data_IF_795540701495
#
_entry.id   IF_795540701495
#
_cell.length_a   1.000
_cell.length_b   1.000
_cell.length_c   1.000
_cell.angle_alpha   90.00
_cell.angle_beta   90.00
_cell.angle_gamma   90.00
#
_symmetry.space_group_name_H-M   'P 1'
#
loop_
_entity.id
_entity.type
_entity.pdbx_description
1 polymer ?
#
# COMPACT_ATOMS: atom_id res chain seq x y z
N UNK A 1 6.43 -22.15 -9.40
CA UNK A 1 6.20 -22.28 -11.10
C UNK A 1 4.67 -22.86 -11.38
N UNK A 2 4.00 -22.47 -12.46
CA UNK A 2 2.85 -22.62 -13.16
C UNK A 2 2.85 -23.49 -14.55
N UNK A 3 2.34 -24.50 -14.62
CA UNK A 3 2.09 -25.65 -15.77
C UNK A 3 1.01 -25.46 -16.49
N UNK A 4 0.69 -25.73 -17.66
CA UNK A 4 -0.01 -26.28 -18.64
C UNK A 4 -0.07 -26.59 -19.77
N UNK A 5 -0.88 -27.60 -20.33
CA UNK A 5 -0.47 -28.01 -21.54
C UNK A 5 -1.62 -27.18 -22.70
N UNK A 6 -0.67 -27.53 -23.87
CA UNK A 6 -1.10 -26.55 -25.07
C UNK A 6 -0.84 -27.73 -26.30
N UNK A 7 -1.91 -28.20 -26.76
CA UNK A 7 -1.84 -28.89 -28.01
C UNK A 7 -1.32 -30.42 -27.99
N UNK A 8 -1.57 -31.14 -26.60
CA UNK A 8 -0.73 -32.11 -26.23
C UNK A 8 0.98 -32.32 -25.51
N UNK A 9 1.29 -30.55 -25.42
CA UNK A 9 2.48 -30.54 -25.03
C UNK A 9 2.85 -30.13 -23.57
N UNK A 10 3.26 -30.11 -22.55
CA UNK A 10 3.44 -29.77 -21.44
C UNK A 10 4.29 -28.26 -21.37
N UNK A 11 4.14 -27.15 -20.90
CA UNK A 11 4.60 -25.99 -20.71
C UNK A 11 4.66 -26.03 -19.41
N UNK A 12 5.64 -25.02 -18.52
CA UNK A 12 5.72 -24.58 -17.41
C UNK A 12 6.70 -22.93 -17.70
N UNK A 13 6.53 -22.69 -16.49
CA UNK A 13 7.16 -21.49 -16.64
C UNK A 13 6.95 -20.66 -15.18
N UNK A 14 7.88 -19.63 -14.63
CA UNK A 14 7.93 -19.08 -13.71
C UNK A 14 6.48 -18.31 -12.77
N UNK A 15 5.80 -18.65 -11.64
CA UNK A 15 5.09 -18.09 -11.73
C UNK A 15 5.51 -16.62 -10.39
N UNK A 16 4.72 -15.40 -11.24
CA UNK A 16 4.85 -14.12 -10.82
C UNK A 16 3.58 -13.75 -10.32
N UNK A 17 3.71 -12.96 -8.72
CA UNK A 17 2.71 -12.94 -8.18
C UNK A 17 2.93 -11.99 -6.69
N UNK A 18 2.97 -10.82 -6.50
CA UNK A 18 3.58 -9.75 -5.58
C UNK A 18 2.23 -9.64 -4.73
N UNK A 19 1.00 -10.05 -4.73
CA UNK A 19 0.52 -10.49 -3.68
C UNK A 19 0.29 -12.37 -2.87
N UNK A 20 1.26 -12.60 -3.55
CA UNK A 20 1.98 -14.04 -3.20
C UNK A 20 0.54 -14.90 -3.24
N UNK A 21 0.00 -14.31 -3.85
CA UNK A 21 -0.90 -15.57 -4.65
C UNK A 21 -1.05 -16.60 -5.44
N UNK A 22 -1.10 -17.82 -4.61
CA UNK A 22 -0.22 -19.27 -5.13
C UNK A 22 -0.72 -19.45 -6.97
N UNK A 23 -0.05 -20.33 -8.00
CA UNK A 23 -0.87 -20.39 -9.31
C UNK A 23 -1.73 -21.06 -9.51
N UNK A 24 -2.30 -20.94 -10.18
CA UNK A 24 -3.71 -21.26 -10.54
C UNK A 24 -3.60 -22.78 -11.03
N UNK A 25 -3.99 -24.06 -9.79
CA UNK A 25 -3.92 -25.31 -10.65
C UNK A 25 -4.25 -25.76 -11.64
N UNK A 26 -5.49 -25.40 -12.27
CA UNK A 26 -5.47 -25.84 -13.70
C UNK A 26 -5.59 -24.44 -14.12
N UNK A 27 -4.89 -24.29 -15.73
CA UNK A 27 -4.66 -23.56 -16.69
C UNK A 27 -5.60 -23.97 -17.59
N UNK A 28 -5.89 -23.19 -18.95
CA UNK A 28 -6.38 -23.34 -20.33
C UNK A 28 -5.93 -22.11 -20.97
N UNK A 29 -5.37 -22.32 -22.42
CA UNK A 29 -5.10 -21.47 -23.08
C UNK A 29 -6.29 -20.96 -23.63
N UNK A 30 -6.39 -19.70 -23.78
CA UNK A 30 -7.71 -18.81 -24.34
C UNK A 30 -7.23 -17.59 -25.43
N UNK A 31 -7.77 -17.14 -26.27
CA UNK A 31 -7.63 -16.29 -27.15
C UNK A 31 -8.98 -15.36 -27.64
N UNK A 32 -9.14 -14.63 -28.90
CA UNK A 32 -10.37 -13.76 -29.22
C UNK A 32 -11.18 -14.66 -29.40
N UNK A 33 -11.76 -16.19 -29.74
CA UNK A 33 -12.55 -16.68 -29.52
C UNK A 33 -13.51 -16.84 -28.26
N UNK A 34 -13.01 -16.66 -27.42
CA UNK A 34 -13.55 -16.81 -25.84
C UNK A 34 -14.34 -15.95 -25.72
N UNK A 35 -15.53 -16.21 -25.32
CA UNK A 35 -16.68 -15.73 -24.51
C UNK A 35 -16.77 -15.19 -23.27
N UNK A 36 -16.94 -14.45 -22.75
CA UNK A 36 -16.72 -13.46 -21.52
C UNK A 36 -17.65 -14.09 -20.75
N UNK A 37 -18.59 -14.77 -21.18
CA UNK A 37 -19.72 -16.09 -20.49
C UNK A 37 -18.72 -17.03 -19.64
N UNK A 38 -18.04 -17.23 -20.52
CA UNK A 38 -17.10 -18.91 -20.50
C UNK A 38 -16.06 -18.61 -19.44
N UNK A 39 -15.28 -16.91 -20.21
CA UNK A 39 -14.55 -16.78 -19.17
C UNK A 39 -14.71 -16.82 -17.43
N UNK A 40 -15.59 -15.80 -17.39
CA UNK A 40 -16.64 -15.56 -16.42
C UNK A 40 -16.70 -17.04 -15.39
N UNK A 41 -17.23 -17.76 -16.25
CA UNK A 41 -17.65 -19.46 -15.34
C UNK A 41 -16.64 -20.00 -14.97
N UNK A 42 -15.58 -20.41 -15.96
CA UNK A 42 -14.04 -21.03 -15.93
C UNK A 42 -13.36 -19.56 -14.70
N UNK A 43 -13.01 -18.48 -14.42
CA UNK A 43 -12.57 -17.94 -13.61
C UNK A 43 -12.70 -18.30 -12.22
N UNK A 44 -14.58 -17.87 -11.99
CA UNK A 44 -14.99 -18.93 -10.93
C UNK A 44 -15.12 -20.15 -10.22
N UNK A 45 -14.46 -21.13 -10.77
CA UNK A 45 -14.32 -22.73 -10.67
C UNK A 45 -12.65 -22.17 -10.42
N UNK A 46 -12.29 -21.09 -10.54
CA UNK A 46 -10.28 -20.99 -10.22
C UNK A 46 -9.21 -21.38 -11.66
N UNK A 47 -9.97 -21.42 -12.43
CA UNK A 47 -8.81 -21.92 -13.90
C UNK A 47 -8.56 -20.63 -14.28
N UNK A 48 -7.76 -20.80 -14.60
CA UNK A 48 -6.27 -19.41 -15.68
C UNK A 48 -6.17 -19.66 -16.63
N UNK A 49 -6.70 -18.48 -17.09
CA UNK A 49 -6.86 -18.25 -18.80
C UNK A 49 -5.66 -17.63 -19.75
N UNK A 50 -4.78 -18.65 -19.74
CA UNK A 50 -3.03 -18.08 -20.66
C UNK A 50 -3.81 -17.21 -21.51
N UNK A 51 -3.36 -16.42 -22.14
CA UNK A 51 -4.10 -15.48 -23.14
C UNK A 51 -2.74 -15.43 -24.11
N UNK A 52 -3.66 -15.79 -25.64
CA UNK A 52 -2.89 -15.93 -26.70
C UNK A 52 -3.04 -15.30 -27.71
N UNK A 53 -4.60 -14.27 -27.83
CA UNK A 53 -4.78 -13.98 -28.72
C UNK A 53 -4.82 -12.28 -28.52
N UNK A 54 -5.11 -11.46 -29.15
CA UNK A 54 -4.67 -10.17 -29.17
C UNK A 54 -4.94 -9.20 -28.00
N UNK A 55 -3.37 -8.31 -27.19
CA UNK A 55 -3.90 -7.97 -26.24
C UNK A 55 -4.82 -6.96 -25.65
N UNK A 56 -5.09 -6.61 -26.49
CA UNK A 56 -5.99 -4.88 -26.24
C UNK A 56 -7.68 -6.16 -25.89
N UNK A 57 -8.10 -7.40 -26.42
CA UNK A 57 -9.00 -7.88 -26.46
C UNK A 57 -8.68 -8.86 -25.26
N UNK A 58 -7.64 -8.78 -24.91
CA UNK A 58 -7.64 -9.30 -23.46
C UNK A 58 -7.92 -8.37 -22.49
N UNK A 59 -7.36 -6.94 -22.59
CA UNK A 59 -8.20 -5.98 -21.80
C UNK A 59 -9.52 -5.84 -21.86
N UNK A 60 -9.93 -5.36 -22.95
CA UNK A 60 -11.43 -5.68 -22.93
C UNK A 60 -12.15 -6.73 -22.28
N UNK A 61 -11.62 -8.27 -22.27
CA UNK A 61 -12.30 -9.47 -21.39
C UNK A 61 -11.94 -8.70 -20.13
N UNK A 62 -10.79 -8.67 -19.49
CA UNK A 62 -10.52 -8.22 -18.36
C UNK A 62 -11.97 -6.86 -17.49
N UNK A 63 -12.01 -5.91 -18.72
CA UNK A 63 -13.56 -5.29 -18.47
C UNK A 63 -14.84 -5.79 -18.08
N UNK A 64 -15.16 -7.00 -19.11
CA UNK A 64 -15.94 -7.57 -19.41
C UNK A 64 -16.40 -8.67 -18.19
N UNK A 65 -15.03 -8.67 -17.33
CA UNK A 65 -15.32 -9.79 -15.86
C UNK A 65 -15.19 -9.07 -14.80
N UNK A 66 -15.01 -7.62 -15.09
CA UNK A 66 -15.15 -6.38 -14.26
C UNK A 66 -16.67 -6.04 -14.06
N UNK A 67 -17.39 -6.50 -15.07
CA UNK A 67 -18.73 -5.71 -15.11
C UNK A 67 -19.58 -6.78 -14.40
N UNK A 68 -18.83 -8.28 -14.99
CA UNK A 68 -19.87 -9.51 -14.66
C UNK A 68 -19.47 -9.95 -13.20
N UNK A 69 -18.52 -10.03 -12.12
CA UNK A 69 -17.88 -9.64 -11.00
C UNK A 69 -19.20 -8.30 -10.15
N UNK A 70 -19.08 -7.92 -10.47
CA UNK A 70 -19.49 -6.48 -9.84
C UNK A 70 -21.18 -6.69 -9.66
N UNK A 71 -21.64 -7.57 -10.71
CA UNK A 71 -23.19 -7.22 -11.39
C UNK A 71 -23.78 -8.50 -10.53
N UNK A 72 -24.37 -8.37 -9.05
CA UNK A 72 -24.76 -9.54 -8.47
C UNK A 72 -26.81 -9.69 -8.91
N UNK A 73 -27.05 -10.76 -8.87
CA UNK A 73 -28.27 -11.17 -9.06
C UNK A 73 -29.12 -9.88 -7.97
N UNK A 74 -30.45 -9.53 -8.18
CA UNK A 74 -31.35 -9.15 -7.43
C UNK A 74 -30.96 -9.49 -5.76
N UNK A 75 -31.30 -10.85 -5.97
CA UNK A 75 -31.90 -11.72 -4.45
C UNK A 75 -30.31 -12.00 -3.95
N UNK A 76 -29.34 -12.09 -4.53
CA UNK A 76 -28.12 -11.92 -3.45
C UNK A 76 -27.34 -10.75 -3.31
N UNK A 77 -27.84 -9.42 -4.34
CA UNK A 77 -27.52 -7.90 -3.69
C UNK A 77 -28.51 -7.60 -2.29
N UNK A 78 -29.87 -8.03 -2.13
CA UNK A 78 -30.52 -7.88 -1.15
C UNK A 78 -29.71 -8.64 -0.08
N UNK A 79 -29.64 -10.16 -0.10
CA UNK A 79 -28.95 -11.00 0.95
C UNK A 79 -27.71 -10.46 1.32
N UNK A 80 -27.11 -9.78 0.78
CA UNK A 80 -25.35 -9.39 0.98
C UNK A 80 -25.85 -8.03 1.61
N UNK A 81 -26.67 -7.13 1.07
CA UNK A 81 -26.90 -5.64 1.67
C UNK A 81 -27.51 -6.03 3.16
N UNK A 82 -28.36 -6.91 3.19
CA UNK A 82 -29.20 -7.17 4.70
C UNK A 82 -28.19 -7.66 5.63
N UNK A 83 -27.08 -9.06 5.21
CA UNK A 83 -25.82 -9.23 6.09
C UNK A 83 -25.37 -7.90 6.39
N UNK A 84 -24.65 -7.12 5.72
CA UNK A 84 -23.93 -5.98 5.89
C UNK A 84 -24.83 -4.70 6.97
N UNK A 85 -25.69 -4.68 6.43
CA UNK A 85 -26.83 -3.98 7.77
C UNK A 85 -27.09 -4.42 8.66
N UNK A 86 -26.91 -5.41 8.79
CA UNK A 86 -27.57 -6.24 10.58
C UNK A 86 -26.07 -6.56 11.17
N UNK A 87 -24.51 -6.27 10.60
CA UNK A 87 -23.39 -6.36 10.68
C UNK A 87 -22.63 -5.89 11.76
N UNK A 88 -21.81 -5.46 12.66
CA UNK A 88 -20.73 -4.85 13.55
C UNK A 88 -19.87 -4.33 12.86
N UNK A 89 -19.71 -3.02 13.08
CA UNK A 89 -18.25 -2.37 11.85
C UNK A 89 -17.15 -3.51 11.56
N UNK A 90 -16.59 -3.99 13.11
CA UNK A 90 -15.93 -5.12 12.34
C UNK A 90 -16.04 -5.95 11.63
N UNK A 91 -17.43 -6.95 11.69
CA UNK A 91 -17.29 -7.89 10.67
C UNK A 91 -17.71 -7.29 9.06
N UNK A 92 -18.60 -6.41 9.37
CA UNK A 92 -18.76 -5.34 7.74
C UNK A 92 -17.55 -5.39 7.61
N UNK A 93 -16.32 -4.63 8.04
CA UNK A 93 -14.82 -4.37 7.18
C UNK A 93 -14.53 -6.09 6.82
N UNK A 94 -14.59 -7.47 7.35
CA UNK A 94 -14.19 -8.32 6.88
C UNK A 94 -14.83 -8.93 6.38
N UNK A 95 -16.18 -8.63 5.94
CA UNK A 95 -17.04 -8.74 4.63
C UNK A 95 -16.60 -7.96 3.69
N UNK A 96 -16.16 -7.36 3.35
CA UNK A 96 -16.20 -6.49 2.93
C UNK A 96 -14.66 -7.04 2.25
N UNK A 97 -13.43 -6.69 3.20
CA UNK A 97 -12.67 -7.77 2.87
C UNK A 97 -12.14 -9.18 2.08
N UNK A 98 -13.47 -9.72 2.66
CA UNK A 98 -13.67 -11.04 1.60
C UNK A 98 -14.32 -11.04 0.34
N UNK A 99 -15.04 -10.04 0.00
CA UNK A 99 -15.74 -9.95 -1.35
C UNK A 99 -14.62 -9.21 -2.37
N UNK A 100 -13.48 -8.20 -1.78
CA UNK A 100 -12.39 -7.52 -2.46
C UNK A 100 -11.61 -9.23 -2.57
N UNK A 101 -10.91 -9.84 -1.90
CA UNK A 101 -10.29 -10.80 -2.13
C UNK A 101 -10.71 -11.93 -3.11
N UNK A 102 -12.34 -12.17 -2.89
CA UNK A 102 -13.19 -12.98 -4.00
C UNK A 102 -12.95 -12.35 -5.38
N UNK A 103 -13.07 -10.87 -5.04
CA UNK A 103 -13.01 -10.25 -6.50
C UNK A 103 -12.21 -10.02 -7.67
N UNK A 104 -10.95 -9.62 -6.50
CA UNK A 104 -9.57 -9.99 -6.92
C UNK A 104 -9.52 -11.52 -7.55
N UNK A 105 -9.27 -12.90 -6.99
CA UNK A 105 -9.33 -13.98 -7.35
C UNK A 105 -9.67 -13.69 -9.02
N UNK A 106 -10.89 -13.52 -8.95
CA UNK A 106 -11.79 -13.90 -10.09
C UNK A 106 -10.90 -13.01 -11.56
N UNK A 107 -10.44 -11.42 -11.16
CA UNK A 107 -10.05 -10.52 -11.83
C UNK A 107 -8.22 -11.13 -11.93
N UNK A 108 -7.75 -11.91 -11.57
CA UNK A 108 -6.33 -12.57 -11.65
C UNK A 108 -6.51 -13.65 -12.28
N UNK A 109 -7.31 -13.76 -12.69
CA UNK A 109 -7.26 -15.69 -13.54
C UNK A 109 -7.14 -15.40 -14.82
N UNK A 110 -7.08 -13.78 -15.72
CA UNK A 110 -6.90 -13.75 -17.06
C UNK A 110 -5.01 -13.62 -16.75
N UNK A 111 -4.41 -14.28 -17.45
CA UNK A 111 -2.89 -15.01 -17.52
C UNK A 111 -2.03 -14.30 -18.78
N UNK A 112 -1.00 -13.73 -18.48
CA UNK A 112 -0.13 -13.23 -19.95
C UNK A 112 1.17 -14.09 -19.70
N UNK A 113 1.83 -14.50 -20.14
CA UNK A 113 3.01 -15.15 -20.78
C UNK A 113 4.15 -13.85 -20.93
N UNK A 114 4.78 -14.13 -20.19
CA UNK A 114 6.36 -12.91 -20.43
C UNK A 114 7.60 -13.85 -20.48
N UNK A 115 7.75 -12.73 -21.98
CA UNK A 115 9.71 -13.12 -22.29
C UNK A 115 10.90 -13.47 -21.54
N UNK A 116 11.57 -14.11 -21.62
CA UNK A 116 12.67 -13.74 -20.37
C UNK A 116 13.53 -12.21 -19.93
N UNK A 117 13.08 -11.29 -20.72
CA UNK A 117 13.12 -10.42 -21.02
C UNK A 117 12.16 -9.17 -20.51
N UNK A 118 10.68 -9.99 -20.38
CA UNK A 118 9.75 -9.21 -19.43
C UNK A 118 8.95 -9.05 -21.02
N UNK A 119 9.47 -8.89 -21.86
CA UNK A 119 8.72 -8.83 -23.37
C UNK A 119 7.20 -9.60 -23.48
N UNK A 120 6.02 -9.25 -23.67
CA UNK A 120 5.15 -10.07 -24.17
C UNK A 120 4.73 -10.14 -25.95
N UNK A 121 5.07 -11.39 -26.24
CA UNK A 121 4.97 -11.80 -27.45
C UNK A 121 3.36 -11.63 -27.80
N UNK A 122 2.60 -11.06 -27.86
CA UNK A 122 1.15 -10.82 -28.41
C UNK A 122 0.87 -9.45 -29.05
N UNK A 123 -0.11 -9.70 -30.15
CA UNK A 123 -0.11 -8.95 -30.88
C UNK A 123 -0.67 -7.08 -30.05
N UNK A 124 0.07 -6.04 -30.54
CA UNK A 124 -0.85 -5.06 -29.98
C UNK A 124 -0.20 -5.16 -28.40
N UNK A 125 0.74 -5.44 -27.63
CA UNK A 125 0.77 -5.71 -26.35
C UNK A 125 2.04 -4.21 -26.37
N UNK A 126 1.26 -3.61 -25.32
CA UNK A 126 2.33 -2.30 -24.73
C UNK A 126 3.73 -2.99 -23.92
N UNK A 127 4.73 -2.29 -24.59
CA UNK A 127 6.51 -2.36 -24.07
C UNK A 127 6.10 -2.47 -22.33
N UNK A 128 6.33 -3.40 -20.98
CA UNK A 128 6.20 -2.80 -19.92
C UNK A 128 7.33 -3.61 -19.66
N UNK A 129 8.21 -3.90 -20.13
CA UNK A 129 9.90 -4.10 -19.55
C UNK A 129 10.25 -3.30 -18.64
N UNK A 130 10.22 -2.04 -18.32
CA UNK A 130 10.65 -1.18 -17.80
C UNK A 130 9.50 -1.09 -16.26
N UNK A 131 8.55 -1.01 -16.48
CA UNK A 131 7.68 -1.33 -15.31
C UNK A 131 7.79 -2.91 -14.71
N UNK A 132 8.08 -4.09 -15.31
CA UNK A 132 8.34 -4.70 -14.82
C UNK A 132 9.82 -5.00 -13.54
N UNK A 133 10.48 -4.47 -14.39
CA UNK A 133 12.34 -4.34 -13.97
C UNK A 133 12.09 -3.52 -12.57
N UNK A 134 11.10 -2.15 -12.72
CA UNK A 134 11.00 -1.53 -11.38
C UNK A 134 9.87 -2.20 -10.40
N UNK A 135 9.45 -3.66 -10.47
CA UNK A 135 9.08 -4.00 -9.52
C UNK A 135 9.38 -5.33 -9.00
N UNK A 136 9.99 -6.19 -10.15
CA UNK A 136 10.61 -7.48 -9.72
C UNK A 136 12.12 -7.45 -9.97
N UNK A 137 12.46 -6.49 -10.39
CA UNK A 137 13.98 -6.21 -10.51
C UNK A 137 14.70 -6.81 -11.95
N UNK A 138 15.99 -6.71 -12.46
CA UNK A 138 16.18 -6.96 -13.64
C UNK A 138 15.91 -8.52 -14.15
N UNK A 139 15.18 -8.64 -15.17
CA UNK A 139 14.77 -9.70 -15.80
C UNK A 139 16.15 -11.05 -15.80
N UNK A 140 15.43 -12.14 -15.47
CA UNK A 140 16.16 -12.99 -15.40
C UNK A 140 16.61 -14.14 -16.44
N UNK A 141 16.16 -13.71 -17.77
CA UNK A 141 16.35 -15.01 -18.48
C UNK A 141 15.10 -15.63 -18.89
N UNK A 142 14.41 -16.33 -17.98
CA UNK A 142 13.23 -17.27 -17.82
C UNK A 142 12.10 -16.68 -18.29
N UNK A 143 10.83 -17.60 -18.84
CA UNK A 143 10.27 -17.01 -19.37
C UNK A 143 9.40 -16.89 -17.64
N UNK A 144 8.00 -16.25 -17.80
CA UNK A 144 6.91 -16.10 -16.88
C UNK A 144 5.89 -15.76 -16.65
N UNK A 145 4.75 -16.49 -16.29
CA UNK A 145 3.35 -15.59 -16.09
C UNK A 145 2.88 -14.99 -15.40
N UNK A 146 2.39 -13.98 -15.53
CA UNK A 146 1.51 -13.14 -14.50
C UNK A 146 0.20 -13.07 -14.35
N UNK A 147 -0.56 -12.27 -13.87
CA UNK A 147 -2.48 -11.92 -14.08
C UNK A 147 -2.15 -10.82 -15.02
N UNK A 148 -2.77 -10.53 -15.74
CA UNK A 148 -3.14 -9.21 -16.60
C UNK A 148 -3.19 -8.22 -15.87
N UNK A 149 -4.07 -8.22 -14.89
CA UNK A 149 -4.99 -7.22 -13.60
C UNK A 149 -3.31 -6.45 -12.41
N UNK A 150 -2.37 -7.38 -12.68
CA UNK A 150 -1.22 -7.25 -11.86
C UNK A 150 -0.25 -6.48 -12.94
N UNK A 151 0.18 -6.60 -13.45
CA UNK A 151 0.75 -6.14 -14.89
C UNK A 151 0.02 -4.73 -15.04
N UNK A 152 -1.21 -4.47 -15.52
CA UNK A 152 -1.79 -2.92 -15.43
C UNK A 152 -1.64 -2.77 -13.87
N UNK A 153 -1.11 -3.37 -13.12
CA UNK A 153 -1.06 -2.71 -11.84
C UNK A 153 0.13 -1.91 -11.55
N UNK A 154 1.77 -2.71 -12.31
CA UNK A 154 2.72 -2.55 -12.47
C UNK A 154 3.44 -1.30 -13.32
N UNK A 155 2.57 -1.31 -14.45
CA UNK A 155 2.11 0.22 -15.20
C UNK A 155 1.43 1.45 -14.96
N UNK A 156 0.38 1.38 -13.79
CA UNK A 156 -0.24 2.34 -13.51
C UNK A 156 0.76 2.47 -12.03
N UNK A 157 1.52 2.05 -11.35
CA UNK A 157 2.46 2.35 -10.50
C UNK A 157 4.08 3.14 -11.57
N UNK A 158 4.40 2.80 -12.39
CA UNK A 158 5.36 2.87 -13.63
C UNK A 158 5.05 4.60 -13.40
N UNK A 159 3.42 4.62 -14.28
CA UNK A 159 3.48 6.04 -14.76
C UNK A 159 2.97 7.35 -13.63
N UNK A 160 2.89 6.62 -12.36
CA UNK A 160 2.94 7.48 -11.36
C UNK A 160 4.33 8.09 -10.63
N UNK A 161 5.01 6.72 -10.76
CA UNK A 161 6.76 7.18 -10.14
C UNK A 161 7.51 8.33 -11.04
N UNK A 162 6.75 8.09 -12.92
CA UNK A 162 7.69 9.14 -13.51
C UNK A 162 6.76 10.65 -12.91
N UNK A 163 5.49 10.60 -13.17
CA UNK A 163 4.96 11.76 -13.22
C UNK A 163 5.19 12.31 -11.40
N UNK A 164 5.30 11.55 -10.28
CA UNK A 164 5.68 11.75 -9.19
C UNK A 164 4.26 12.42 -8.23
N UNK A 165 4.04 12.49 -7.37
CA UNK A 165 3.38 13.27 -6.27
C UNK A 165 3.45 14.32 -5.91
N UNK A 166 3.08 15.52 -6.13
CA UNK A 166 3.24 16.68 -5.64
C UNK A 166 2.85 16.91 -4.23
N UNK A 167 3.70 17.28 -3.50
CA UNK A 167 3.41 17.46 -1.78
C UNK A 167 3.57 19.07 -1.50
N UNK A 168 2.37 19.80 -1.15
CA UNK A 168 2.60 21.20 -1.14
C UNK A 168 3.32 21.90 0.17
N UNK A 169 3.65 20.97 0.81
CA UNK A 169 4.30 20.90 2.13
C UNK A 169 5.93 20.81 2.03
N UNK A 170 6.53 20.67 0.82
CA UNK A 170 7.78 20.38 0.42
C UNK A 170 8.02 21.42 -0.22
N UNK A 171 7.75 22.45 -0.39
CA UNK A 171 7.91 23.80 -1.20
C UNK A 171 7.12 23.91 -2.67
N UNK A 172 8.12 24.86 -3.22
CA UNK A 172 6.95 25.50 -4.54
C UNK A 172 8.12 24.44 -5.38
N UNK A 173 6.94 23.50 -6.77
CA UNK A 173 7.56 22.92 -7.71
C UNK A 173 8.62 23.59 -8.63
N UNK A 174 9.18 22.91 -9.29
CA UNK A 174 9.40 21.38 -9.79
C UNK A 174 9.81 20.52 -8.06
N UNK A 175 10.35 20.99 -7.07
CA UNK A 175 11.11 20.42 -6.09
C UNK A 175 10.31 19.79 -5.17
N UNK A 176 9.13 19.72 -4.98
CA UNK A 176 8.49 18.96 -3.75
C UNK A 176 7.21 18.10 -4.23
N UNK A 177 8.13 16.74 -5.40
CA UNK A 177 7.60 15.68 -5.96
C UNK A 177 8.29 14.51 -5.26
N UNK A 178 7.61 13.54 -4.82
CA UNK A 178 7.69 12.55 -4.29
C UNK A 178 7.26 11.51 -5.21
N UNK A 179 8.70 10.97 -5.98
CA UNK A 179 8.10 9.47 -6.67
C UNK A 179 8.19 8.33 -6.42
N UNK A 180 7.12 7.58 -6.12
CA UNK A 180 6.69 6.19 -4.78
C UNK A 180 7.18 4.90 -6.04
N UNK A 181 7.86 3.97 -5.29
CA UNK A 181 7.95 2.90 -5.76
C UNK A 181 6.98 1.74 -6.32
N UNK A 182 6.75 1.19 -6.60
CA UNK A 182 5.77 -0.25 -6.86
C UNK A 182 5.62 -0.70 -5.49
N UNK A 183 4.81 -0.45 -4.55
CA UNK A 183 4.60 -1.36 -3.28
C UNK A 183 5.10 -0.43 -1.93
N UNK A 184 5.50 0.82 -2.65
CA UNK A 184 5.97 1.33 -1.33
C UNK A 184 4.46 3.10 -1.71
N UNK A 185 4.37 2.91 0.01
CA UNK A 185 3.24 3.65 0.05
C UNK A 185 3.40 5.63 -0.85
N UNK A 186 2.24 5.79 -1.10
CA UNK A 186 2.16 7.02 -2.12
C UNK A 186 1.65 8.43 -1.07
N UNK A 187 2.36 9.17 -0.38
CA UNK A 187 1.50 10.42 -0.03
C UNK A 187 1.04 11.42 -0.92
N UNK A 188 -0.12 10.26 -1.31
CA UNK A 188 -1.31 11.30 -2.04
C UNK A 188 -2.40 11.64 -1.10
N UNK A 189 -2.33 11.19 -0.33
CA UNK A 189 -3.17 11.89 1.08
C UNK A 189 -2.07 12.90 1.85
N UNK A 190 -1.93 13.98 1.84
CA UNK A 190 -1.15 15.27 2.05
C UNK A 190 -1.66 15.33 3.67
N UNK A 191 -2.48 15.48 4.12
CA UNK A 191 -3.06 15.79 5.63
C UNK A 191 -2.09 15.63 6.33
N UNK A 192 -1.60 14.20 6.59
CA UNK A 192 -0.81 13.95 7.49
C UNK A 192 0.62 14.47 7.24
N UNK A 193 1.22 15.09 6.36
CA UNK A 193 2.16 15.65 6.08
C UNK A 193 1.92 17.18 6.71
N UNK A 194 0.68 17.64 6.09
CA UNK A 194 0.56 19.04 6.84
C UNK A 194 0.12 19.26 8.09
N UNK A 195 0.13 18.36 8.84
CA UNK A 195 -0.02 18.39 10.48
C UNK A 195 1.25 18.55 10.94
N UNK A 196 2.33 17.19 10.27
CA UNK A 196 4.09 17.80 10.66
C UNK A 196 4.89 18.80 10.11
N UNK A 197 4.01 19.27 9.25
CA UNK A 197 4.48 20.75 8.85
C UNK A 197 4.20 22.21 9.94
N UNK A 198 2.94 21.54 9.75
CA UNK A 198 2.24 23.05 11.18
C UNK A 198 2.86 22.82 12.62
N UNK A 199 2.99 21.64 13.24
CA UNK A 199 3.48 21.25 14.80
C UNK A 199 4.81 22.04 14.81
N UNK A 200 5.53 22.71 15.89
CA UNK A 200 6.34 23.04 16.52
C UNK A 200 7.56 22.56 16.73
N UNK A 201 8.54 22.58 16.03
CA UNK A 201 9.40 21.51 16.75
C UNK A 201 10.16 21.28 17.47
N UNK A 202 10.05 21.02 18.66
CA UNK A 202 11.40 20.24 19.65
C UNK A 202 12.37 20.71 19.84
N UNK A 203 13.15 20.91 18.50
CA UNK A 203 14.68 20.78 18.11
C UNK A 203 14.68 20.44 16.88
N UNK A 204 15.60 21.57 16.30
CA UNK A 204 16.23 20.99 15.09
C UNK A 204 17.70 20.24 14.52
N UNK A 205 18.18 20.04 15.92
CA UNK A 205 19.58 19.66 15.78
C UNK A 205 19.09 17.82 15.07
N UNK A 206 18.55 16.97 15.85
CA UNK A 206 18.79 15.46 15.42
C UNK A 206 17.00 15.54 15.37
N UNK A 207 16.45 14.69 14.44
CA UNK A 207 15.37 13.45 14.22
C UNK A 207 15.53 12.31 13.97
N UNK A 208 14.91 11.52 14.28
CA UNK A 208 14.59 9.77 13.85
C UNK A 208 12.96 9.81 13.00
N UNK A 209 13.18 9.38 12.05
CA UNK A 209 12.03 8.83 11.35
C UNK A 209 12.03 7.43 11.03
N UNK A 210 10.92 7.23 11.69
CA UNK A 210 10.56 5.72 11.98
C UNK A 210 9.72 5.11 10.98
N UNK A 211 10.51 4.18 9.74
CA UNK A 211 9.17 3.41 9.14
C UNK A 211 9.54 5.05 7.96
N UNK A 212 10.71 4.86 7.04
CA UNK A 212 10.97 6.30 6.23
C UNK A 212 10.13 6.13 4.80
N UNK A 213 9.52 4.72 4.70
CA UNK A 213 8.36 4.40 3.15
C UNK A 213 9.07 5.62 1.84
N UNK A 214 8.90 6.15 1.35
CA UNK A 214 9.21 7.63 0.07
C UNK A 214 9.74 8.84 0.59
N UNK A 215 9.95 8.62 2.02
CA UNK A 215 10.88 9.92 2.47
C UNK A 215 10.56 11.10 2.67
N UNK A 216 9.18 11.36 2.67
CA UNK A 216 8.26 12.28 2.75
C UNK A 216 8.48 13.37 3.68
N UNK A 217 8.49 12.39 5.06
CA UNK A 217 8.77 12.86 6.43
C UNK A 217 10.47 13.41 6.69
N UNK A 218 11.16 12.58 6.23
CA UNK A 218 12.37 13.20 6.95
C UNK A 218 12.72 13.90 5.59
N UNK A 219 11.95 14.15 4.26
CA UNK A 219 12.36 15.84 3.13
C UNK A 219 11.79 16.95 4.22
N UNK A 220 10.68 16.80 4.62
CA UNK A 220 10.18 17.91 5.17
C UNK A 220 10.64 18.21 6.68
N UNK A 221 11.05 17.45 7.50
CA UNK A 221 12.36 17.51 8.26
C UNK A 221 13.30 18.54 8.19
N UNK A 222 13.71 18.01 7.56
CA UNK A 222 14.96 18.44 6.99
C UNK A 222 14.63 20.04 6.35
N UNK A 223 13.89 20.52 5.70
CA UNK A 223 13.09 21.56 4.81
C UNK A 223 12.65 22.34 5.93
N UNK A 224 12.16 22.33 6.81
CA UNK A 224 12.07 22.55 8.08
C UNK A 224 13.23 23.50 8.99
N UNK A 225 14.22 22.89 8.70
CA UNK A 225 15.65 23.53 9.41
C UNK A 225 16.50 22.33 10.38
N UNK A 226 15.53 21.01 9.93
CA UNK A 226 16.53 19.88 10.74
C UNK A 226 17.83 19.31 10.05
N UNK A 227 18.92 19.38 11.41
CA UNK A 227 20.12 19.60 10.60
C UNK A 227 20.31 17.84 10.40
N UNK A 228 20.02 17.28 11.12
CA UNK A 228 20.04 15.35 10.68
C UNK A 228 18.98 14.73 10.79
N UNK A 229 18.55 14.16 9.91
CA UNK A 229 17.80 12.64 10.08
C UNK A 229 18.27 11.63 10.06
N UNK A 230 18.38 10.57 11.19
CA UNK A 230 18.33 9.19 11.11
C UNK A 230 16.40 8.81 10.72
N UNK A 231 16.17 8.06 9.70
CA UNK A 231 15.38 7.38 9.25
C UNK A 231 15.88 5.57 9.03
N UNK A 232 15.10 4.75 9.26
CA UNK A 232 14.69 3.56 9.78
C UNK A 232 13.77 3.02 8.56
N UNK A 233 13.85 2.00 8.29
CA UNK A 233 12.80 0.99 7.24
C UNK A 233 13.31 -0.27 7.68
N UNK A 234 12.91 -1.43 7.30
CA UNK A 234 12.65 -2.96 6.93
C UNK A 234 12.95 -3.47 5.24
N UNK A 235 11.60 -2.46 5.02
CA UNK A 235 11.70 -2.97 3.32
C UNK A 235 13.12 -2.33 2.75
N UNK A 236 13.82 -3.01 1.68
CA UNK A 236 14.99 -2.44 0.89
C UNK A 236 14.26 -2.06 -0.23
N UNK A 237 13.27 -2.27 -0.64
CA UNK A 237 12.41 -1.25 -1.84
C UNK A 237 12.10 0.23 -1.35
N UNK A 238 11.73 0.22 0.02
CA UNK A 238 11.46 1.85 0.56
C UNK A 238 12.15 2.07 0.78
N UNK A 239 13.30 1.69 1.14
CA UNK A 239 14.80 2.35 1.68
C UNK A 239 15.56 2.81 0.37
N UNK A 240 15.08 1.88 -0.82
CA UNK A 240 15.60 2.70 -2.12
C UNK A 240 14.75 3.71 -2.72
N UNK A 241 13.56 3.72 -2.68
CA UNK A 241 12.56 4.42 -3.15
C UNK A 241 13.18 5.72 -2.15
N UNK A 242 13.16 5.56 -0.91
CA UNK A 242 13.89 7.08 -0.18
C UNK A 242 14.67 7.55 -0.38
N UNK A 243 15.92 6.80 -0.57
CA UNK A 243 16.66 7.14 -0.85
C UNK A 243 16.94 8.02 -2.32
N UNK A 244 16.45 7.46 -3.38
CA UNK A 244 15.93 8.49 -4.81
C UNK A 244 15.34 9.56 -4.71
N UNK A 245 14.16 9.71 -3.90
CA UNK A 245 13.75 10.96 -3.36
C UNK A 245 13.98 11.67 -3.11
N UNK A 246 14.96 11.52 -1.65
CA UNK A 246 15.63 12.48 -0.54
C UNK A 246 17.04 13.09 -1.89
N UNK A 247 17.16 12.33 -2.49
CA UNK A 247 18.37 13.12 -3.51
C UNK A 247 17.68 14.01 -4.86
N UNK A 248 16.87 13.52 -5.26
CA UNK A 248 16.03 14.53 -6.11
C UNK A 248 15.82 15.81 -5.52
N UNK A 249 15.45 15.56 -4.04
CA UNK A 249 14.67 16.92 -3.30
C UNK A 249 16.21 17.67 -2.73
N UNK A 250 17.64 17.02 -3.42
CA UNK A 250 18.83 17.85 -2.69
C UNK A 250 18.72 17.59 -0.67
N UNK A 251 18.48 16.61 -0.21
CA UNK A 251 18.13 16.37 1.44
C UNK A 251 19.14 15.48 1.43
N UNK A 252 19.34 14.54 0.78
CA UNK A 252 20.28 13.19 1.32
C UNK A 252 21.01 13.59 2.17
N UNK A 253 22.44 14.47 1.74
CA UNK A 253 23.42 14.76 2.43
C UNK A 253 22.91 14.62 4.17
N UNK A 254 21.73 15.15 4.70
CA UNK A 254 21.42 15.35 5.88
C UNK A 254 20.68 13.76 6.17
N UNK A 255 20.31 13.13 5.49
CA UNK A 255 19.31 11.58 6.05
C UNK A 255 20.19 10.87 5.64
N UNK A 256 19.96 10.23 6.90
CA UNK A 256 21.17 8.60 7.33
C UNK A 256 19.78 7.51 7.27
N UNK A 257 20.03 7.17 6.10
CA UNK A 257 18.95 5.70 5.84
C UNK A 257 19.67 4.63 6.57
N UNK A 258 18.71 3.94 7.51
CA UNK A 258 19.56 2.52 7.79
C UNK A 258 18.23 1.54 7.74
N UNK A 259 18.75 -0.06 7.09
CA UNK A 259 18.49 -0.80 7.74
C UNK A 259 17.79 -1.66 8.88
N UNK A 260 16.71 -1.33 9.56
CA UNK A 260 16.58 -1.86 11.30
C UNK A 260 14.67 -2.11 11.31
N UNK A 261 14.69 -2.55 12.31
CA UNK A 261 12.87 -2.71 13.05
C UNK A 261 12.83 -1.79 13.66
N UNK A 262 12.03 -0.55 13.36
CA UNK A 262 11.75 0.04 14.29
C UNK A 262 13.15 1.30 14.57
N UNK A 263 13.00 1.49 15.40
CA UNK A 263 14.42 2.22 15.95
C UNK A 263 15.89 2.53 15.80
N UNK A 264 16.95 3.12 15.41
CA UNK A 264 18.09 3.43 15.39
C UNK A 264 18.51 3.35 16.67
N UNK A 265 19.78 3.10 16.91
CA UNK A 265 20.38 3.26 18.41
C UNK A 265 20.12 4.52 18.46
N UNK A 266 20.75 4.74 19.75
CA UNK A 266 20.40 6.17 20.68
C UNK A 266 19.16 6.72 20.88
N UNK A 267 19.66 8.71 20.98
CA UNK A 267 18.08 8.83 21.05
C UNK A 267 18.18 10.42 20.52
N UNK A 268 16.91 11.23 20.21
CA UNK A 268 16.74 12.34 19.38
C UNK A 268 16.02 13.14 20.28
N UNK A 269 16.06 14.15 20.15
CA UNK A 269 14.99 15.02 20.70
C UNK A 269 13.52 14.81 20.10
N UNK A 270 13.80 14.20 18.72
CA UNK A 270 12.47 14.46 17.86
C UNK A 270 12.43 13.15 17.42
N UNK A 271 11.07 12.25 17.71
CA UNK A 271 10.95 10.66 16.99
C UNK A 271 9.59 10.81 16.27
N UNK A 272 9.53 10.94 15.08
CA UNK A 272 8.49 10.84 14.11
C UNK A 272 8.07 9.55 13.61
N UNK A 273 7.01 9.22 13.92
CA UNK A 273 6.10 7.66 12.86
C UNK A 273 5.16 8.13 12.40
N UNK A 274 5.04 7.38 11.31
CA UNK A 274 3.53 7.28 10.55
C UNK A 274 2.89 5.79 10.37
N UNK A 275 3.08 5.15 11.17
CA UNK A 275 2.61 3.21 10.94
C UNK A 275 1.65 3.04 10.13
N UNK A 276 1.28 1.78 9.65
CA UNK A 276 0.16 1.74 9.03
C UNK A 276 -1.19 1.61 10.22
N UNK A 277 -2.23 2.42 10.01
CA UNK A 277 -3.03 2.70 10.61
C UNK A 277 -4.50 1.41 11.08
N UNK A 278 -4.47 0.61 9.96
CA UNK A 278 -5.43 -0.02 10.46
C UNK A 278 -5.09 -1.71 11.11
N UNK A 279 -5.56 -2.45 11.67
CA UNK A 279 -4.74 -3.96 12.49
C UNK A 279 -5.09 -4.86 11.93
N UNK A 280 -5.17 -5.06 10.71
CA UNK A 280 -5.05 -6.63 10.05
C UNK A 280 -4.23 -7.29 9.25
N UNK A 281 -4.64 -8.08 8.75
CA UNK A 281 -3.24 -8.72 7.61
C UNK A 281 -3.42 -8.45 6.40
N UNK A 282 -1.93 -7.35 5.86
CA UNK A 282 -2.04 -7.19 4.50
C UNK A 282 -1.81 -8.29 3.85
N UNK A 283 -2.93 -8.04 2.48
CA UNK A 283 -2.46 -9.03 1.00
C UNK A 283 -1.86 -8.66 -0.20
N UNK A 284 -0.94 -7.75 -0.05
CA UNK A 284 -0.78 -7.34 -1.12
C UNK A 284 0.78 -6.39 -0.42
N UNK A 285 2.02 -6.32 -0.98
CA UNK A 285 2.97 -5.58 -0.70
C UNK A 285 2.51 -3.90 -0.46
N UNK A 286 1.47 -3.41 -1.10
CA UNK A 286 1.15 -1.74 -1.06
C UNK A 286 0.09 -1.65 0.29
N UNK A 287 0.08 -2.96 0.59
CA UNK A 287 -1.61 -3.04 2.20
C UNK A 287 -0.41 -3.35 3.17
N UNK A 288 0.69 -3.30 3.38
CA UNK A 288 1.75 -3.40 4.20
C UNK A 288 2.10 -1.74 4.99
N UNK A 289 1.52 -0.85 3.69
CA UNK A 289 1.81 0.60 4.41
C UNK A 289 0.37 1.15 4.92
N UNK A 290 -0.57 0.02 4.82
CA UNK A 290 -2.04 0.45 5.52
C UNK A 290 -2.70 -0.42 6.54
N UNK A 291 -2.45 -1.75 6.72
CA UNK A 291 -2.51 -3.17 7.87
C UNK A 291 -1.13 -3.15 8.05
N UNK A 292 -1.34 -2.96 10.00
CA UNK A 292 -0.39 -3.39 11.13
C UNK A 292 -1.33 -4.85 11.74
N UNK A 293 -0.61 -5.99 11.37
CA UNK A 293 -1.56 -7.47 11.99
C UNK A 293 -1.33 -6.87 13.55
N UNK A 294 -2.52 -7.04 14.46
CA UNK A 294 -2.16 -7.29 15.87
C UNK A 294 -1.43 -5.69 16.69
N UNK A 295 -1.67 -4.75 15.35
CA UNK A 295 -1.05 -3.21 15.48
C UNK A 295 0.55 -3.35 16.22
N UNK A 296 1.17 -4.33 15.62
CA UNK A 296 3.06 -4.29 16.06
C UNK A 296 3.76 -3.25 15.72
N UNK A 297 3.69 -2.76 14.86
CA UNK A 297 4.64 -1.66 14.63
C UNK A 297 4.16 -0.19 15.69
N UNK A 298 2.83 -0.10 15.75
CA UNK A 298 2.31 1.04 16.62
C UNK A 298 2.74 0.63 17.70
N UNK A 299 2.47 -0.61 18.34
CA UNK A 299 2.93 -0.93 19.71
C UNK A 299 4.48 -1.18 20.05
N UNK A 300 4.81 -1.12 18.97
CA UNK A 300 6.82 -1.54 19.18
C UNK A 300 6.83 0.13 19.70
N UNK A 301 6.57 0.46 18.42
CA UNK A 301 7.07 2.29 18.44
C UNK A 301 6.60 2.83 19.81
N UNK A 302 5.36 2.69 20.57
CA UNK A 302 4.64 2.98 21.97
C UNK A 302 5.84 2.58 23.16
N UNK A 303 6.26 1.22 22.88
CA UNK A 303 6.47 0.69 24.02
C UNK A 303 8.51 0.84 23.90
N UNK A 304 8.95 1.42 22.94
CA UNK A 304 10.29 1.92 22.47
C UNK A 304 10.28 3.36 22.36
N UNK A 305 9.43 4.11 22.07
CA UNK A 305 9.98 5.60 22.08
C UNK A 305 10.21 6.07 23.51
N UNK A 306 9.97 5.56 24.85
CA UNK A 306 10.49 6.61 26.09
C UNK A 306 12.14 6.39 25.51
N UNK A 307 12.66 5.34 25.31
CA UNK A 307 14.26 4.66 25.36
C UNK A 307 14.85 5.36 24.70
N UNK A 308 14.58 6.07 23.73
CA UNK A 308 15.04 6.67 21.92
C UNK A 308 14.84 8.12 22.25
N UNK A 309 13.51 8.53 23.43
CA UNK A 309 14.04 10.26 23.63
C UNK A 309 14.81 11.01 24.53
N UNK A 310 15.28 11.97 24.00
CA UNK A 310 15.89 12.53 24.86
C UNK A 310 15.64 13.68 26.14
N UNK A 311 15.38 13.46 27.14
CA UNK A 311 15.73 14.27 28.16
C UNK A 311 14.49 15.68 27.31
N UNK A 312 13.05 15.63 27.34
CA UNK A 312 12.82 16.92 26.68
C UNK A 312 12.34 16.74 25.19
N UNK A 313 12.82 15.62 24.73
CA UNK A 313 12.89 15.35 23.91
C UNK A 313 10.85 14.79 23.41
N UNK A 314 10.37 14.94 22.08
CA UNK A 314 9.03 14.97 22.24
C UNK A 314 8.97 13.53 21.00
N UNK A 315 7.94 12.46 21.10
CA UNK A 315 7.91 11.75 20.29
C UNK A 315 6.23 11.89 19.15
N UNK A 316 6.43 12.01 18.06
CA UNK A 316 5.38 12.16 17.22
C UNK A 316 4.49 11.36 16.42
N UNK A 317 3.71 10.62 16.44
CA UNK A 317 2.67 9.41 15.97
C UNK A 317 1.35 10.19 15.28
N UNK A 318 1.66 9.85 13.62
CA UNK A 318 0.87 9.99 12.82
C UNK A 318 -0.21 8.49 13.05
N UNK A 319 -1.85 9.06 13.49
CA UNK A 319 -2.36 7.80 13.38
C UNK A 319 -4.41 8.12 13.29
N UNK A 320 -4.62 7.86 12.49
CA UNK A 320 -6.00 7.51 12.00
C UNK A 320 -6.86 7.11 13.13
N UNK A 321 -8.19 7.81 13.39
CA UNK A 321 -9.06 6.61 14.29
C UNK A 321 -10.04 5.64 13.62
N UNK A 322 -9.60 5.58 11.76
CA UNK A 322 -10.00 4.98 11.17
C UNK A 322 -10.50 3.31 12.15
N UNK A 323 -9.32 2.78 12.79
CA UNK A 323 -9.45 1.47 13.53
C UNK A 323 -10.27 1.53 14.36
N UNK A 324 -10.96 2.68 14.84
CA UNK A 324 -11.47 2.59 16.12
C UNK A 324 -13.59 3.08 14.95
N UNK A 325 -13.74 3.39 14.25
CA UNK A 325 -14.79 3.57 13.70
C UNK A 325 -15.21 2.01 12.67
N UNK A 326 -13.91 1.18 12.58
CA UNK A 326 -14.28 -0.20 11.76
C UNK A 326 -14.19 -1.45 13.34
N UNK A 327 -14.38 -0.90 14.14
CA UNK A 327 -13.99 -1.42 15.60
C UNK A 327 -13.41 -2.83 15.31
N UNK A 328 -12.21 -2.64 15.16
CA UNK A 328 -10.85 -2.93 14.95
C UNK A 328 -9.48 -2.81 15.82
N UNK A 329 -9.75 -1.68 16.58
CA UNK A 329 -9.11 -1.22 18.03
C UNK A 329 -10.03 0.14 19.01
N UNK A 330 -10.46 -0.31 19.89
CA UNK A 330 -10.84 0.72 20.82
C UNK A 330 -10.02 2.10 20.89
N UNK A 331 -10.22 3.08 21.80
CA UNK A 331 -9.98 4.51 21.69
C UNK A 331 -9.02 3.93 23.37
N UNK A 332 -9.63 3.13 23.86
CA UNK A 332 -9.23 3.10 25.42
C UNK A 332 -8.25 1.90 25.60
N UNK A 333 -8.30 0.46 24.82
CA UNK A 333 -6.92 0.52 24.28
C UNK A 333 -5.53 0.83 23.83
N UNK A 334 -5.79 1.60 23.10
CA UNK A 334 -4.89 2.72 22.32
C UNK A 334 -4.21 3.37 23.61
N UNK A 335 -5.05 4.03 24.22
CA UNK A 335 -4.48 4.82 25.48
C UNK A 335 -4.42 3.94 26.67
N UNK A 336 -4.82 2.69 27.35
CA UNK A 336 -3.97 1.86 27.58
C UNK A 336 -2.36 1.76 27.18
N UNK A 337 -2.08 1.09 25.86
CA UNK A 337 -0.71 1.04 25.57
C UNK A 337 -0.01 2.13 25.74
N UNK A 338 -0.81 3.39 25.71
CA UNK A 338 0.48 5.06 25.70
C UNK A 338 0.46 4.86 27.57
N UNK A 339 -0.47 4.26 28.03
CA UNK A 339 -0.38 4.59 29.73
C UNK A 339 1.19 3.30 30.00
N UNK A 340 0.85 2.47 29.78
CA UNK A 340 1.74 1.22 30.11
C UNK A 340 3.35 1.46 29.11
N UNK A 341 3.06 2.24 28.52
CA UNK A 341 4.23 2.30 27.62
C UNK A 341 5.14 3.65 28.23
N UNK A 342 4.66 4.43 29.77
CA UNK A 342 5.09 5.17 29.99
C UNK A 342 5.20 6.51 29.36
N UNK A 343 4.38 6.91 28.90
CA UNK A 343 3.96 8.01 27.80
C UNK A 343 3.33 8.84 28.43
N UNK A 344 3.60 10.31 28.34
CA UNK A 344 2.79 11.39 28.82
C UNK A 344 2.05 12.05 27.49
N UNK A 345 0.81 12.54 27.06
CA UNK A 345 0.48 13.47 26.24
C UNK A 345 0.57 14.66 26.66
N UNK A 346 1.53 15.32 25.55
CA UNK A 346 1.66 16.85 25.32
C UNK A 346 0.61 17.42 24.56
N UNK A 347 0.32 17.15 23.83
CA UNK A 347 -1.11 17.07 22.76
C UNK A 347 -1.26 16.57 21.74
N UNK A 348 -2.31 16.71 20.46
CA UNK A 348 -2.92 16.71 19.47
C UNK A 348 -3.43 16.85 19.00
N UNK A 349 -3.61 17.20 17.65
CA UNK A 349 -3.61 17.94 16.19
C UNK A 349 -4.32 17.32 15.24
N UNK A 350 -5.36 17.65 15.06
CA UNK A 350 -6.55 17.07 14.15
C UNK A 350 -6.53 17.10 12.93
N UNK A 351 -6.82 16.18 12.23
CA UNK A 351 -7.15 16.69 10.67
C UNK A 351 -8.02 15.93 10.21
N UNK A 352 -9.31 16.23 9.04
CA UNK A 352 -10.40 15.45 8.45
C UNK A 352 -9.43 15.31 6.92
N UNK A 353 -9.49 13.79 6.60
CA UNK A 353 -9.25 13.84 5.26
C UNK A 353 -10.07 14.43 4.01
N UNK A 354 -9.60 14.84 2.88
CA UNK A 354 -10.20 15.32 1.71
C UNK A 354 -10.23 14.86 0.82
N UNK A 355 -10.23 13.49 0.50
CA UNK A 355 -9.73 12.55 -0.76
C UNK A 355 -11.47 12.56 -0.80
N UNK A 356 -11.24 11.88 -2.31
CA UNK A 356 -12.55 11.85 -2.77
C UNK A 356 -13.50 9.96 -2.30
N UNK A 357 -12.34 9.61 -1.93
CA UNK A 357 -12.74 8.30 -1.62
C UNK A 357 -14.05 8.17 0.16
N UNK A 358 -13.30 9.25 0.65
CA UNK A 358 -13.93 9.67 2.44
C UNK A 358 -15.30 10.25 1.81
N UNK A 359 -15.45 11.08 0.56
CA UNK A 359 -16.99 11.49 0.16
C UNK A 359 -17.79 10.58 -0.74
N UNK A 360 -17.38 9.31 -0.98
CA UNK A 360 -17.81 8.57 -2.13
C UNK A 360 -18.84 7.49 -0.93
N UNK A 361 -20.30 7.64 -0.78
CA UNK A 361 -21.17 7.07 -0.61
C UNK A 361 -21.87 5.67 -0.91
N UNK A 362 -21.01 5.30 -2.13
CA UNK A 362 -20.88 3.79 -2.87
C UNK A 362 -19.97 2.71 -2.27
N UNK A 363 -19.22 3.21 -1.21
CA UNK A 363 -18.37 2.97 -0.89
C UNK A 363 -19.01 1.81 0.36
N UNK A 364 -18.80 0.62 0.42
CA UNK A 364 -19.36 0.10 2.20
C UNK A 364 -18.61 -0.06 3.19
N UNK A 365 -17.92 0.99 3.42
CA UNK A 365 -17.45 1.18 4.44
C UNK A 365 -17.11 2.99 4.36
N UNK A 366 -18.53 3.70 4.04
CA UNK A 366 -18.46 4.78 3.60
C UNK A 366 -18.19 5.66 5.01
N UNK A 367 -19.40 4.93 5.86
CA UNK A 367 -19.85 5.85 7.23
C UNK A 367 -18.20 5.77 8.31
N UNK A 368 -17.46 4.82 8.36
CA UNK A 368 -16.12 5.10 8.91
C UNK A 368 -15.43 6.13 8.13
N UNK A 369 -15.29 5.82 6.73
CA UNK A 369 -13.81 6.60 6.24
C UNK A 369 -14.55 8.22 6.54
N UNK A 370 -15.96 8.13 6.80
CA UNK A 370 -16.39 9.71 6.24
C UNK A 370 -16.25 10.63 7.86
N UNK A 371 -16.39 10.03 8.76
CA UNK A 371 -16.01 9.64 10.39
C UNK A 371 -14.46 10.00 10.50
N UNK A 372 -13.80 9.37 9.65
CA UNK A 372 -12.26 9.21 9.86
C UNK A 372 -11.21 10.67 10.39
N UNK A 373 -10.78 11.00 11.13
CA UNK A 373 -9.95 11.65 11.99
C UNK A 373 -8.39 11.48 11.71
N UNK A 374 -7.44 12.13 11.07
CA UNK A 374 -6.28 12.27 11.12
C UNK A 374 -5.26 12.68 12.21
N UNK A 375 -4.53 12.56 13.06
CA UNK A 375 -4.24 13.13 14.24
C UNK A 375 -2.47 13.11 14.44
N UNK A 376 -1.87 13.93 15.11
CA UNK A 376 -0.26 13.81 14.98
C UNK A 376 -0.67 14.27 16.66
N UNK A 377 0.03 13.28 17.46
CA UNK A 377 -0.09 12.86 18.63
C UNK A 377 1.52 13.47 19.49
N UNK A 378 1.80 13.79 20.17
CA UNK A 378 2.64 14.61 20.28
C UNK A 378 3.02 14.26 22.07
N UNK A 379 3.97 13.23 22.35
CA UNK A 379 3.99 12.83 23.57
C UNK A 379 5.84 13.03 24.07
N UNK A 380 5.80 12.84 25.69
CA UNK A 380 7.08 12.79 26.06
C UNK A 380 7.41 11.83 26.53
N UNK A 381 8.30 11.51 27.33
CA UNK A 381 8.55 10.02 28.46
C UNK A 381 7.67 10.63 29.66
N UNK A 382 7.34 9.92 30.87
CA UNK A 382 6.84 10.42 31.97
C UNK A 382 7.88 10.50 32.87
#
# INVERSE_FOLDING_TARGET
>A
MISWSDSGQAHEALWRSESGATAPRRVVVADDTLSADTAYRLACEGTGLLWQGDFQNARMLLQALMRRVDRKPPKAAAKAAQKMAEATAAEAFHLHRQAQAQRARVLSSLLIALEGDYAIDLRRAPDLRQACTEAWGAATGERSVASLRELLGLVGAHEWRKKGVEVPALGAAPNNRIHPYYGVFSPVRGEYVDLVAAAALPSKALAFDIGVGTGVLSALLVRRGVQRVVATEQDPRALACARDNLQRLGVLAQVQLQSADLFPEGRAPLVVCNPPWVPARPSSPIEHAVYDEGSRMLRGFLTGLAAHLEPAGEGWLILSDLAEHLGLRSREQLLGWIAEAGLKVLGREDIRPHHAKAADAGDALHAARAAEVTSLWRWAAA
#
